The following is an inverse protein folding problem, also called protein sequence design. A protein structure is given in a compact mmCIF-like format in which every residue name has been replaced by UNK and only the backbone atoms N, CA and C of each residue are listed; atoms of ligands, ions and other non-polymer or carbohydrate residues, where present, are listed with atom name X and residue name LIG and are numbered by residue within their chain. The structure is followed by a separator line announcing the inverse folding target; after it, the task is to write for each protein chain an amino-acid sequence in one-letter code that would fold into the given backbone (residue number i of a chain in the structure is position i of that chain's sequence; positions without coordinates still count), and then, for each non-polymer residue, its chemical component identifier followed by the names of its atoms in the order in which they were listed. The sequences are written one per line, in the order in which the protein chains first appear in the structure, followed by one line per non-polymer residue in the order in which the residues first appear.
data_IF_869807127625
#
_entry.id   IF_869807127625
#
_cell.length_a   1.000
_cell.length_b   1.000
_cell.length_c   1.000
_cell.angle_alpha   90.00
_cell.angle_beta   90.00
_cell.angle_gamma   90.00
#
_symmetry.space_group_name_H-M   'P 1'
#
loop_
_entity.id
_entity.type
_entity.pdbx_description
1 polymer ?
#
# COMPACT_ATOMS: atom_id res chain seq x y z
N UNK A 1 -8.40 0.36 20.36
CA UNK A 1 -8.69 0.01 18.93
C UNK A 1 -8.35 0.17 17.92
N UNK A 2 -7.45 -0.09 17.44
CA UNK A 2 -6.81 0.16 15.74
C UNK A 2 -7.90 -0.20 15.03
N UNK A 3 -8.17 0.35 14.50
CA UNK A 3 -9.20 0.13 12.96
C UNK A 3 -8.29 0.99 11.51
N UNK A 4 -8.02 0.01 10.89
CA UNK A 4 -7.25 -0.13 9.72
C UNK A 4 -7.74 0.14 8.61
N UNK A 5 -7.29 0.60 7.38
CA UNK A 5 -8.23 0.30 5.77
C UNK A 5 -7.05 -0.26 5.24
N UNK A 6 -6.65 -1.30 4.64
CA UNK A 6 -6.00 -2.03 4.35
C UNK A 6 -5.26 -2.04 2.84
N UNK A 7 -5.82 -0.90 2.12
CA UNK A 7 -5.73 -0.83 1.22
C UNK A 7 -6.32 0.38 0.34
N UNK A 8 -5.52 1.96 0.78
CA UNK A 8 -6.05 2.72 0.19
C UNK A 8 -4.89 3.24 -1.26
N UNK A 9 -5.66 4.10 -2.13
CA UNK A 9 -5.26 4.76 -3.42
C UNK A 9 -4.68 5.95 -3.05
N UNK A 10 -3.87 6.97 -2.74
CA UNK A 10 -3.98 8.42 -2.99
C UNK A 10 -3.70 9.21 -4.74
N UNK A 11 -4.09 9.95 -4.63
CA UNK A 11 -3.37 10.39 -5.85
C UNK A 11 -1.95 10.51 -6.82
N UNK A 12 -1.82 10.05 -7.65
CA UNK A 12 -2.67 9.68 -8.91
C UNK A 12 -3.23 8.81 -9.20
N UNK A 13 -3.26 8.05 -8.53
CA UNK A 13 -4.06 6.57 -8.54
C UNK A 13 -5.03 6.74 -8.05
N UNK A 14 -5.51 7.36 -6.97
CA UNK A 14 -7.03 7.64 -6.67
C UNK A 14 -7.68 8.69 -7.02
N UNK A 15 -8.44 9.94 -6.89
CA UNK A 15 -8.91 10.51 -6.59
C UNK A 15 -8.44 11.89 -5.75
N UNK A 16 -8.20 11.55 -5.05
CA UNK A 16 -7.89 12.51 -3.67
C UNK A 16 -6.42 12.42 -2.90
N UNK A 17 -5.92 13.38 -2.54
CA UNK A 17 -4.50 13.66 -1.77
C UNK A 17 -4.79 12.45 -0.59
N UNK A 18 -3.35 12.24 -0.37
CA UNK A 18 -3.15 11.43 0.86
C UNK A 18 -3.76 12.02 2.63
N UNK A 19 -3.71 13.43 1.85
CA UNK A 19 -3.40 14.28 3.40
C UNK A 19 -4.99 14.53 3.63
N UNK A 20 -6.18 14.51 2.61
CA UNK A 20 -7.80 14.91 2.62
C UNK A 20 -8.27 13.59 2.74
N UNK A 21 -7.21 11.79 2.24
CA UNK A 21 -7.81 10.88 2.59
C UNK A 21 -8.01 10.70 4.23
N UNK A 22 -6.62 10.96 4.71
CA UNK A 22 -6.58 10.76 6.36
C UNK A 22 -7.25 11.62 7.22
N UNK A 23 -7.47 13.00 6.65
CA UNK A 23 -8.33 13.98 7.61
C UNK A 23 -9.77 12.82 7.49
N UNK A 24 -10.15 12.25 6.35
CA UNK A 24 -11.99 11.64 6.15
C UNK A 24 -11.32 9.98 6.99
N UNK A 25 -10.35 9.75 7.02
CA UNK A 25 -10.28 8.36 7.71
C UNK A 25 -10.10 8.84 9.18
N UNK A 26 -10.14 10.08 9.99
CA UNK A 26 -10.09 10.18 11.12
C UNK A 26 -11.15 10.36 11.57
N UNK A 27 -11.96 11.33 10.82
CA UNK A 27 -13.79 11.36 10.76
C UNK A 27 -14.52 10.11 10.98
N UNK A 28 -13.96 9.31 10.18
CA UNK A 28 -14.76 8.26 10.54
C UNK A 28 -14.14 6.87 11.20
N UNK A 29 -13.16 7.64 11.97
CA UNK A 29 -12.42 6.47 13.33
C UNK A 29 -11.42 5.62 12.92
N UNK A 30 -11.19 6.08 12.01
CA UNK A 30 -9.45 4.96 11.47
C UNK A 30 -8.32 5.47 11.82
N UNK A 31 -7.90 4.31 12.70
CA UNK A 31 -6.60 5.48 13.17
C UNK A 31 -5.38 4.78 12.42
N UNK A 32 -5.39 3.94 11.19
CA UNK A 32 -4.22 3.56 10.35
C UNK A 32 -4.42 3.45 9.02
N UNK A 33 -3.76 3.77 7.77
CA UNK A 33 -4.05 3.83 6.24
C UNK A 33 -2.85 3.19 5.75
N UNK A 34 -3.27 1.99 5.13
CA UNK A 34 -2.25 1.32 4.19
C UNK A 34 -2.28 1.72 2.67
N UNK A 35 -1.39 2.82 2.11
CA UNK A 35 -1.22 3.48 0.70
C UNK A 35 -0.42 2.70 0.32
N UNK A 36 -1.46 2.28 -0.50
CA UNK A 36 -0.55 1.42 -2.16
C UNK A 36 -0.22 1.52 -2.93
N UNK A 37 0.31 2.77 -3.32
CA UNK A 37 0.11 3.18 -4.14
C UNK A 37 1.55 3.10 -4.82
N UNK A 38 1.45 2.02 -6.41
CA UNK A 38 2.84 1.48 -7.13
C UNK A 38 4.46 2.74 -7.12
N UNK A 39 3.75 4.01 -7.25
CA UNK A 39 4.24 5.39 -7.52
C UNK A 39 4.00 5.86 -6.18
N UNK A 40 4.95 5.22 -5.10
CA UNK A 40 4.48 6.24 -3.53
C UNK A 40 5.68 7.18 -3.68
N UNK A 41 6.32 7.59 -4.92
CA UNK A 41 7.25 9.07 -4.67
C UNK A 41 5.71 10.14 -5.17
N UNK A 42 5.27 9.91 -6.32
CA UNK A 42 3.99 10.54 -6.17
C UNK A 42 2.69 11.13 -5.41
N UNK A 43 2.47 9.62 -4.79
CA UNK A 43 1.43 9.72 -4.08
C UNK A 43 1.74 10.75 -2.39
N UNK A 44 2.77 10.46 -2.50
CA UNK A 44 3.11 10.79 -0.63
C UNK A 44 3.97 12.75 -0.82
N UNK A 45 3.15 13.59 0.31
CA UNK A 45 4.06 14.61 0.41
C UNK A 45 5.39 14.55 0.47
N UNK A 46 6.15 15.62 -0.25
CA UNK A 46 7.61 15.67 -0.59
C UNK A 46 8.46 15.24 1.26
N UNK A 47 7.72 15.98 2.43
CA UNK A 47 8.20 15.66 3.48
C UNK A 47 8.35 14.27 4.77
N UNK A 48 7.72 13.62 3.96
CA UNK A 48 7.73 12.30 4.23
C UNK A 48 8.24 11.09 3.10
N UNK A 49 8.87 11.88 2.01
CA UNK A 49 9.74 10.82 0.75
C UNK A 49 10.61 10.38 1.88
N UNK A 50 10.61 8.57 1.23
CA UNK A 50 11.91 8.26 2.16
C UNK A 50 10.89 7.28 3.27
N UNK A 51 9.84 7.48 3.39
CA UNK A 51 9.54 7.01 4.80
C UNK A 51 8.36 5.99 4.51
N UNK A 52 8.64 4.95 5.21
CA UNK A 52 7.62 3.88 5.21
C UNK A 52 6.51 3.57 6.14
N UNK A 53 7.17 4.91 7.15
CA UNK A 53 5.78 4.74 8.16
C UNK A 53 5.76 6.40 8.97
N UNK A 54 4.85 6.90 8.46
CA UNK A 54 4.42 8.38 9.15
C UNK A 54 3.17 8.57 9.85
N UNK A 55 2.78 9.68 10.06
CA UNK A 55 1.28 10.13 10.87
C UNK A 55 0.72 11.51 9.92
N UNK A 56 -0.55 11.04 9.65
CA UNK A 56 -1.00 12.64 8.78
C UNK A 56 -2.25 12.89 9.42
N UNK A 57 -2.32 13.84 10.38
CA UNK A 57 -3.50 14.51 11.13
C UNK A 57 -3.88 13.39 12.46
N UNK A 58 -2.93 12.33 13.06
CA UNK A 58 -2.83 11.62 13.84
C UNK A 58 -3.74 10.38 13.53
N UNK A 59 -3.37 10.24 12.10
CA UNK A 59 -3.91 8.76 11.27
C UNK A 59 -2.24 8.49 11.12
N UNK A 60 -1.95 7.43 10.96
CA UNK A 60 -0.62 6.17 10.67
C UNK A 60 -0.93 5.73 9.13
N UNK A 61 0.39 6.51 8.16
CA UNK A 61 0.43 5.80 6.87
C UNK A 61 0.98 5.08 6.81
N UNK A 62 1.07 3.73 6.54
CA UNK A 62 2.02 3.12 6.21
C UNK A 62 2.18 3.16 4.87
N UNK A 63 3.36 2.22 4.33
CA UNK A 63 3.37 2.41 2.82
C UNK A 63 3.50 0.77 2.70
N UNK A 64 2.25 0.72 1.73
CA UNK A 64 1.82 -1.06 0.84
C UNK A 64 2.23 -0.91 -0.30
N UNK A 65 2.38 -1.99 -1.11
CA UNK A 65 2.18 -2.13 -2.22
C UNK A 65 1.43 -3.69 -3.11
N UNK A 66 0.47 -3.12 -4.03
CA UNK A 66 0.21 -4.43 -4.42
C UNK A 66 0.81 -4.64 -5.91
N UNK A 67 1.25 -6.27 -5.66
CA UNK A 67 2.08 -6.59 -6.89
C UNK A 67 0.75 -7.53 -7.67
N UNK A 68 1.09 -7.31 -9.23
CA UNK A 68 0.42 -7.74 -10.26
C UNK A 68 0.99 -8.94 -11.11
N UNK A 69 1.53 -9.95 -10.85
CA UNK A 69 2.17 -10.63 -11.62
C UNK A 69 1.31 -11.83 -12.26
N UNK A 70 1.47 -12.01 -13.61
CA UNK A 70 1.39 -13.00 -14.45
C UNK A 70 1.47 -14.32 -14.25
N UNK A 71 3.20 -14.33 -13.57
CA UNK A 71 3.71 -15.32 -13.53
C UNK A 71 4.55 -15.46 -12.31
N UNK A 72 4.85 -16.71 -11.69
CA UNK A 72 5.67 -16.82 -10.22
C UNK A 72 6.97 -16.33 -10.55
N UNK A 73 7.77 -16.21 -12.06
CA UNK A 73 8.86 -15.75 -12.12
C UNK A 73 8.82 -14.26 -12.08
N UNK A 74 7.47 -13.34 -12.70
CA UNK A 74 7.42 -11.67 -12.37
C UNK A 74 7.10 -11.71 -10.86
N UNK A 75 6.15 -12.07 -10.26
CA UNK A 75 6.09 -12.15 -8.77
C UNK A 75 7.58 -11.60 -7.85
N UNK A 76 8.40 -12.83 -7.86
CA UNK A 76 9.88 -13.02 -7.31
C UNK A 76 10.21 -11.42 -7.95
N UNK A 77 10.30 -11.36 -9.13
CA UNK A 77 11.04 -10.02 -9.34
C UNK A 77 10.79 -8.66 -8.59
N UNK A 78 9.08 -8.76 -8.71
CA UNK A 78 8.25 -7.89 -8.23
C UNK A 78 8.39 -7.56 -6.51
N UNK A 79 8.48 -9.09 -5.91
CA UNK A 79 8.72 -8.83 -4.55
C UNK A 79 10.12 -8.52 -4.07
N UNK A 80 11.24 -8.40 -5.19
CA UNK A 80 12.62 -8.08 -4.62
C UNK A 80 12.51 -6.40 -4.81
N UNK A 81 11.43 -5.69 -5.84
CA UNK A 81 11.56 -4.29 -5.99
C UNK A 81 10.54 -3.57 -4.69
N UNK A 82 10.02 -4.20 -4.14
CA UNK A 82 9.15 -3.97 -2.70
C UNK A 82 9.54 -4.89 -1.15
N UNK A 83 11.05 -4.89 -1.15
CA UNK A 83 11.32 -5.20 0.20
C UNK A 83 11.44 -4.52 0.71
N UNK A 84 11.69 -3.55 0.70
CA UNK A 84 11.94 -1.92 1.40
C UNK A 84 10.12 -1.52 2.08
N UNK A 85 9.49 -2.37 1.37
CA UNK A 85 7.85 -2.18 2.00
C UNK A 85 7.34 -2.71 2.81
N UNK A 86 6.72 -2.66 3.90
CA UNK A 86 6.02 -3.20 5.37
C UNK A 86 5.26 -3.84 4.88
N UNK A 87 4.13 -3.32 3.66
CA UNK A 87 2.91 -4.67 3.53
C UNK A 87 3.08 -4.94 2.00
N UNK A 88 2.83 -6.12 1.57
CA UNK A 88 2.81 -6.19 0.36
C UNK A 88 1.62 -7.42 -0.48
N UNK A 89 0.37 -6.68 -0.76
CA UNK A 89 -0.12 -7.74 -1.34
C UNK A 89 -0.51 -7.63 -2.53
N UNK A 90 -1.10 -9.06 -3.09
CA UNK A 90 -0.75 -9.69 -4.30
C UNK A 90 -2.17 -10.22 -4.85
N UNK A 91 -2.36 -9.94 -6.18
CA UNK A 91 -3.66 -10.09 -7.02
C UNK A 91 -3.15 -10.87 -7.77
N UNK A 92 -4.18 -12.07 -7.12
CA UNK A 92 -3.73 -13.36 -7.41
C UNK A 92 -4.95 -13.95 -8.62
N UNK A 93 -4.91 -14.54 -9.85
CA UNK A 93 -6.08 -14.64 -10.64
C UNK A 93 -6.38 -16.06 -10.91
N UNK A 94 -5.17 -16.65 -10.81
CA UNK A 94 -4.89 -18.08 -10.62
C UNK A 94 -4.60 -19.30 -9.86
N UNK A 95 -5.23 -20.33 -9.73
CA UNK A 95 -5.15 -21.13 -8.82
C UNK A 95 -3.75 -22.08 -8.66
N UNK A 96 -2.79 -22.43 -10.01
CA UNK A 96 -1.67 -22.92 -9.36
C UNK A 96 -0.54 -22.07 -9.71
N UNK A 97 -0.64 -20.27 -9.89
CA UNK A 97 0.40 -18.77 -9.30
C UNK A 97 -0.05 -18.98 -7.87
N UNK A 98 -1.40 -19.07 -7.41
CA UNK A 98 -2.22 -18.78 -5.88
C UNK A 98 -1.33 -19.87 -5.13
N UNK A 99 -0.89 -21.13 -5.62
CA UNK A 99 -0.37 -22.16 -4.93
C UNK A 99 1.24 -21.75 -4.77
N UNK A 100 1.50 -21.75 -5.71
CA UNK A 100 3.23 -21.05 -5.51
C UNK A 100 3.27 -19.48 -4.63
N UNK A 101 2.39 -18.64 -4.79
CA UNK A 101 2.81 -17.28 -4.09
C UNK A 101 2.43 -18.24 -2.58
N UNK A 102 1.55 -18.90 -2.43
CA UNK A 102 1.25 -19.52 -0.65
C UNK A 102 2.27 -20.08 -0.16
N UNK A 103 3.28 -20.47 -0.86
CA UNK A 103 4.68 -21.78 -0.63
C UNK A 103 6.24 -20.60 -0.68
N UNK A 104 5.87 -19.26 -1.03
CA UNK A 104 7.07 -18.84 -1.10
C UNK A 104 7.56 -17.68 -0.12
#
# INVERSE_FOLDING_TARGET
MTVSDACVFAYPLGSSSLRRMALEAKYLGFSRLVCSNADFKAAIPKEFAGRTVFSVYGVEIVRGAVIKAENFRDFQNQVKKYESVPIVAVNAGENAFNRSVLSS
#
